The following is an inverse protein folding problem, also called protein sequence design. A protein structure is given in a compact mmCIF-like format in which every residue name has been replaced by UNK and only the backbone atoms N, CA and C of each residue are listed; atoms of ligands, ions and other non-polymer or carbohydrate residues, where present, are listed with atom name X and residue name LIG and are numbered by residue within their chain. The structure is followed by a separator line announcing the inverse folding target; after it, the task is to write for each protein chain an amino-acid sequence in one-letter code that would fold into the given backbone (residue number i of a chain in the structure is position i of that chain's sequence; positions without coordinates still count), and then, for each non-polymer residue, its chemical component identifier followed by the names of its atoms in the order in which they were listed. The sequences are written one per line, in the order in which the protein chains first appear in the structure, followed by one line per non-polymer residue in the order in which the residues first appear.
data_IF_254437857439
#
_entry.id   IF_254437857439
#
_cell.length_a   1.000
_cell.length_b   1.000
_cell.length_c   1.000
_cell.angle_alpha   90.00
_cell.angle_beta   90.00
_cell.angle_gamma   90.00
#
_symmetry.space_group_name_H-M   'P 1'
#
loop_
_entity.id
_entity.type
_entity.pdbx_description
1 polymer ?
#
# COMPACT_ATOMS: atom_id res chain seq x y z
N UNK A 1 6.28 7.20 -21.16
CA UNK A 1 6.43 6.66 -19.64
C UNK A 1 7.10 5.21 -19.30
N UNK A 2 8.20 5.20 -19.09
CA UNK A 2 8.58 4.03 -18.74
C UNK A 2 8.45 3.89 -16.86
N UNK A 3 7.75 3.16 -17.19
CA UNK A 3 7.48 2.75 -15.66
C UNK A 3 8.86 2.17 -14.97
N UNK A 4 9.38 2.76 -13.76
CA UNK A 4 10.60 2.47 -13.19
C UNK A 4 10.25 1.59 -11.91
N UNK A 5 11.11 0.93 -11.99
CA UNK A 5 11.06 -0.25 -10.19
C UNK A 5 10.92 0.91 -9.28
N UNK A 6 10.20 1.09 -8.28
CA UNK A 6 10.00 1.82 -7.08
C UNK A 6 11.46 1.11 -6.19
N UNK A 7 12.16 2.25 -5.12
CA UNK A 7 12.86 1.83 -4.60
C UNK A 7 12.32 0.87 -3.46
N UNK A 8 13.47 -0.55 -2.86
CA UNK A 8 12.92 -1.36 -2.57
C UNK A 8 12.28 -1.28 -1.12
N UNK A 9 12.47 -0.23 -0.41
CA UNK A 9 11.93 0.46 0.88
C UNK A 9 10.74 1.05 0.45
N UNK A 10 10.47 1.53 -0.81
CA UNK A 10 8.86 2.16 -1.08
C UNK A 10 8.22 0.91 -1.25
N UNK A 11 8.94 -0.30 -1.62
CA UNK A 11 8.14 -1.00 -1.61
C UNK A 11 7.45 -2.03 -0.69
N UNK A 12 8.33 -2.13 0.38
CA UNK A 12 7.97 -3.32 1.13
C UNK A 12 7.18 -2.13 2.06
N UNK A 13 7.12 -0.87 1.99
CA UNK A 13 6.34 -0.03 2.62
C UNK A 13 5.27 -0.10 2.63
N UNK A 14 4.76 -0.29 1.08
CA UNK A 14 3.79 -0.60 -0.02
C UNK A 14 2.65 -2.10 0.16
N UNK A 15 3.85 -3.10 0.09
CA UNK A 15 3.18 -4.39 0.71
C UNK A 15 2.97 -4.33 1.72
N UNK A 16 3.62 -3.67 3.37
CA UNK A 16 2.84 -4.12 4.74
C UNK A 16 1.27 -3.21 4.38
N UNK A 17 1.29 -2.02 3.98
CA UNK A 17 0.36 -1.27 4.02
C UNK A 17 -1.14 -1.88 3.43
N UNK A 18 -0.76 -2.77 1.90
CA UNK A 18 -1.75 -3.53 1.60
C UNK A 18 -2.48 -4.42 2.43
N UNK A 19 -1.12 -5.45 2.77
CA UNK A 19 -0.96 -6.74 3.82
C UNK A 19 -1.66 -6.01 4.80
N UNK A 20 -2.02 -5.09 5.90
CA UNK A 20 -2.26 -4.46 7.01
C UNK A 20 -3.90 -4.40 6.70
N UNK A 21 -4.31 -3.56 5.04
CA UNK A 21 -5.58 -3.59 4.76
C UNK A 21 -6.53 -4.54 4.13
N UNK A 22 -5.66 -5.69 3.67
CA UNK A 22 -6.38 -6.74 3.66
C UNK A 22 -6.98 -7.48 4.93
N UNK A 23 -5.63 -7.96 5.55
CA UNK A 23 -5.83 -8.32 6.97
C UNK A 23 -7.31 -7.77 7.95
N UNK A 24 -7.40 -6.58 7.51
CA UNK A 24 -8.55 -6.05 7.93
C UNK A 24 -9.04 -5.96 7.83
N UNK A 25 -9.61 -5.84 5.73
CA UNK A 25 -10.56 -6.36 5.59
C UNK A 25 -11.52 -8.00 5.64
N UNK A 26 -10.56 -9.05 5.66
CA UNK A 26 -11.14 -9.85 6.45
C UNK A 26 -11.39 -10.62 7.44
N UNK A 27 -11.41 -9.42 8.71
CA UNK A 27 -11.87 -9.74 10.03
C UNK A 27 -10.85 -10.22 10.72
N UNK A 28 -9.49 -9.98 10.36
CA UNK A 28 -8.56 -10.44 11.16
C UNK A 28 -8.36 -9.70 12.58
N UNK A 29 -8.24 -8.26 11.75
CA UNK A 29 -7.85 -7.21 12.26
C UNK A 29 -8.88 -6.39 12.97
N UNK A 30 -9.64 -6.63 13.94
CA UNK A 30 -11.53 -6.12 14.54
C UNK A 30 -11.16 -4.20 14.54
N UNK A 31 -10.01 -3.88 15.28
CA UNK A 31 -9.60 -2.49 15.60
C UNK A 31 -9.65 -2.03 13.91
N UNK A 32 -9.77 -2.33 13.14
CA UNK A 32 -9.35 -1.46 11.74
C UNK A 32 -10.73 -1.03 10.70
N UNK A 33 -12.04 -2.40 11.35
CA UNK A 33 -13.08 -2.22 10.83
C UNK A 33 -14.00 -1.35 10.22
N UNK A 34 -13.72 -0.40 10.70
CA UNK A 34 -14.89 1.12 10.55
C UNK A 34 -14.28 1.92 9.58
N UNK A 35 -13.97 1.17 8.38
CA UNK A 35 -14.09 1.57 7.12
C UNK A 35 -12.14 1.76 7.12
N UNK A 36 -11.80 1.91 7.57
CA UNK A 36 -10.31 2.40 7.58
C UNK A 36 -9.66 1.23 6.15
N UNK A 37 -10.06 -0.24 6.68
CA UNK A 37 -9.31 -0.95 5.45
C UNK A 37 -8.75 -0.72 3.95
N UNK A 38 -10.15 0.05 3.92
CA UNK A 38 -10.32 0.12 1.79
C UNK A 38 -8.91 1.24 1.69
N UNK A 39 -8.90 2.54 2.84
CA UNK A 39 -8.09 3.46 2.80
C UNK A 39 -6.55 3.08 2.94
N UNK A 40 -6.33 2.37 4.19
CA UNK A 40 -5.04 1.86 3.80
C UNK A 40 -4.54 0.96 2.68
N UNK A 41 -5.29 0.03 2.39
CA UNK A 41 -5.22 -0.64 1.41
C UNK A 41 -4.94 0.02 -0.24
N UNK A 42 -5.78 1.34 -0.30
CA UNK A 42 -5.92 2.76 -1.29
C UNK A 42 -4.22 3.11 -1.43
N UNK A 43 -4.06 3.68 0.57
CA UNK A 43 -3.04 4.38 0.50
C UNK A 43 -1.20 4.11 0.18
N UNK A 44 -1.48 2.22 0.17
CA UNK A 44 -0.31 0.94 -0.20
C UNK A 44 0.18 1.13 -1.23
N UNK A 45 -1.16 1.15 -2.48
CA UNK A 45 -1.58 1.12 -3.50
C UNK A 45 -0.88 2.53 -4.02
N UNK A 46 -1.56 3.54 -3.80
CA UNK A 46 -0.80 5.40 -4.29
C UNK A 46 0.78 5.15 -4.05
N UNK A 47 0.86 4.80 -2.84
CA UNK A 47 2.71 4.83 -2.51
C UNK A 47 3.45 3.84 -3.75
N UNK A 48 3.11 3.03 -4.01
CA UNK A 48 3.91 1.74 -5.42
C UNK A 48 3.75 2.62 -6.30
N UNK A 49 2.46 3.10 -6.95
CA UNK A 49 2.04 3.48 -7.88
C UNK A 49 3.21 4.81 -8.36
N UNK A 50 3.22 6.01 -6.80
CA UNK A 50 3.99 6.97 -7.03
C UNK A 50 5.37 6.51 -6.94
N UNK A 51 5.84 5.67 -6.83
CA UNK A 51 7.14 4.73 -6.55
C UNK A 51 7.53 4.56 -7.85
N UNK A 52 6.74 3.68 -8.49
CA UNK A 52 6.65 3.76 -9.79
C UNK A 52 6.84 4.89 -11.06
N UNK A 53 5.80 5.85 -10.66
CA UNK A 53 5.93 6.67 -11.93
C UNK A 53 6.86 7.70 -11.54
N UNK A 54 7.64 8.08 -10.13
CA UNK A 54 8.59 8.88 -9.66
C UNK A 54 10.05 8.30 -9.78
N UNK A 55 10.19 8.48 -10.82
CA UNK A 55 12.28 8.05 -11.29
C UNK A 55 12.76 8.60 -10.17
N UNK A 56 13.37 7.61 -9.03
CA UNK A 56 13.90 7.91 -7.80
C UNK A 56 13.61 7.88 -6.55
N UNK A 57 12.13 7.52 -6.77
CA UNK A 57 11.33 7.79 -4.94
C UNK A 57 11.20 6.01 -5.19
#
# INVERSE_FOLDING_TARGET
MKLSAPKVVVWWIALVLVIVGLLTQIGVIPAFFNGMAFWAALAGYVLLFLGTLLKGF
#
